data_IF_176184598902
#
_entry.id   IF_176184598902
#
_cell.length_a   1.000
_cell.length_b   1.000
_cell.length_c   1.000
_cell.angle_alpha   90.00
_cell.angle_beta   90.00
_cell.angle_gamma   90.00
#
_symmetry.space_group_name_H-M   'P 1'
#
loop_
_entity.id
_entity.type
_entity.pdbx_description
1 polymer ?
#
# COMPACT_ATOMS: atom_id res chain seq x y z
N UNK A 1 -14.82 -5.26 -1.11
CA UNK A 1 -14.47 -4.41 -0.38
C UNK A 1 -14.03 -2.87 -1.01
N UNK A 2 -13.11 -2.66 -1.72
CA UNK A 2 -12.78 -1.55 -2.74
C UNK A 2 -13.94 -0.99 -3.12
N UNK A 3 -15.16 -1.47 -3.50
CA UNK A 3 -16.67 -1.16 -4.07
C UNK A 3 -17.12 0.08 -3.69
N UNK A 4 -16.97 -0.03 -2.14
CA UNK A 4 -18.14 0.80 -1.36
C UNK A 4 -17.09 1.70 -0.75
N UNK A 5 -15.99 1.60 -1.32
CA UNK A 5 -15.26 3.17 -0.62
C UNK A 5 -14.98 3.98 -2.07
N UNK A 6 -14.77 5.60 -1.53
CA UNK A 6 -14.46 6.47 -2.64
C UNK A 6 -13.67 7.29 -2.96
N UNK A 7 -12.93 7.57 -1.57
CA UNK A 7 -11.29 7.86 -1.76
C UNK A 7 -10.42 6.86 -1.52
N UNK A 8 -8.94 6.79 -2.15
CA UNK A 8 -8.37 6.10 -2.18
C UNK A 8 -7.15 6.35 -1.89
N UNK A 9 -6.26 6.56 -0.66
CA UNK A 9 -5.03 7.01 -0.47
C UNK A 9 -4.12 6.02 -0.93
N UNK A 10 -3.02 6.19 -1.51
CA UNK A 10 -1.92 5.59 -2.28
C UNK A 10 -0.29 5.98 -1.80
N UNK A 11 0.63 5.54 -1.18
CA UNK A 11 1.56 5.45 -0.62
C UNK A 11 2.59 4.34 -1.18
N UNK A 12 3.53 4.57 -1.96
CA UNK A 12 4.33 3.40 -2.34
C UNK A 12 5.53 3.83 -3.18
N UNK A 13 6.70 3.35 -2.79
CA UNK A 13 8.24 3.55 -3.20
C UNK A 13 8.92 2.70 -4.21
N UNK A 14 8.42 1.30 -3.96
CA UNK A 14 8.95 0.58 -4.93
C UNK A 14 8.47 0.27 -6.00
N UNK A 15 9.09 -0.56 -7.00
CA UNK A 15 8.19 -0.93 -8.53
C UNK A 15 7.26 -1.96 -8.49
N UNK A 16 7.32 -3.03 -7.89
CA UNK A 16 6.49 -3.92 -7.56
C UNK A 16 4.77 -3.92 -7.39
N UNK A 17 5.32 -3.15 -6.35
CA UNK A 17 3.67 -3.20 -5.30
C UNK A 17 3.54 -1.90 -6.69
N UNK A 18 3.97 -0.45 -7.50
CA UNK A 18 3.33 0.30 -7.99
C UNK A 18 2.84 -0.73 -9.24
N UNK A 19 3.66 -1.32 -9.58
CA UNK A 19 2.81 -2.21 -11.35
C UNK A 19 1.83 -2.50 -11.17
N UNK A 20 1.81 -3.29 -9.57
CA UNK A 20 0.10 -3.39 -9.66
C UNK A 20 -0.97 -2.72 -9.20
N UNK A 21 -0.99 -1.68 -8.41
CA UNK A 21 -0.99 -0.88 -8.35
C UNK A 21 -1.92 0.23 -9.25
N UNK A 22 -0.92 0.35 -9.96
CA UNK A 22 -1.50 1.13 -11.21
C UNK A 22 -2.59 0.76 -11.88
N UNK A 23 -2.09 -0.78 -12.19
CA UNK A 23 -3.51 -1.66 -13.03
C UNK A 23 -4.62 -1.24 -12.26
N UNK A 24 -4.77 -1.29 -11.34
CA UNK A 24 -6.33 -0.97 -10.33
C UNK A 24 -6.78 0.33 -10.51
N UNK A 25 -5.81 1.47 -9.99
CA UNK A 25 -6.01 2.35 -10.65
C UNK A 25 -6.73 3.04 -11.93
N UNK A 26 -5.92 2.29 -12.86
CA UNK A 26 -6.69 2.33 -14.53
C UNK A 26 -8.17 1.49 -14.47
N UNK A 27 -8.63 0.67 -13.37
CA UNK A 27 -10.00 -0.42 -13.67
C UNK A 27 -10.70 0.37 -13.17
N UNK A 28 -10.23 1.26 -12.02
CA UNK A 28 -11.40 1.76 -10.83
C UNK A 28 -11.37 3.16 -11.35
N UNK A 29 -12.04 4.06 -12.49
CA UNK A 29 -12.06 5.00 -12.72
C UNK A 29 -12.77 6.14 -12.15
N UNK A 30 -13.62 5.52 -11.42
CA UNK A 30 -14.98 6.31 -10.86
C UNK A 30 -14.45 6.78 -9.49
N UNK A 31 -13.30 6.24 -8.76
CA UNK A 31 -12.71 6.35 -7.85
C UNK A 31 -11.74 7.87 -7.44
N UNK A 32 -11.43 8.16 -6.32
CA UNK A 32 -10.80 9.43 -6.22
C UNK A 32 -9.33 9.05 -5.60
N UNK A 33 -8.15 8.85 -6.10
CA UNK A 33 -7.11 8.62 -5.58
C UNK A 33 -6.47 9.62 -5.23
N UNK A 34 -6.08 9.92 -3.89
CA UNK A 34 -4.65 10.68 -3.28
C UNK A 34 -3.69 9.96 -3.12
N UNK A 35 -2.75 10.18 -4.29
CA UNK A 35 -1.08 9.48 -4.03
C UNK A 35 0.11 10.33 -4.22
N UNK A 36 0.62 9.59 -3.24
CA UNK A 36 2.23 10.24 -2.85
C UNK A 36 3.06 8.92 -3.30
N UNK A 37 4.04 9.27 -4.25
CA UNK A 37 4.50 8.52 -4.97
C UNK A 37 5.98 8.57 -4.98
N UNK A 38 7.12 7.87 -4.40
CA UNK A 38 8.36 8.49 -4.36
C UNK A 38 9.41 7.33 -5.30
N UNK A 39 10.54 7.34 -5.76
CA UNK A 39 11.37 6.18 -6.15
C UNK A 39 11.16 5.75 -7.31
N UNK A 40 11.56 4.53 -7.67
CA UNK A 40 11.00 3.78 -8.78
C UNK A 40 9.18 3.87 -9.11
N UNK A 41 9.06 3.69 -7.91
CA UNK A 41 7.29 3.96 -8.52
C UNK A 41 6.57 4.98 -9.10
N UNK A 42 7.01 6.20 -9.12
CA UNK A 42 7.10 7.51 -9.51
C UNK A 42 7.22 7.37 -11.20
N UNK A 43 8.15 6.46 -11.39
CA UNK A 43 8.47 5.99 -13.09
C UNK A 43 7.33 5.41 -13.36
N UNK A 44 6.87 4.25 -12.62
CA UNK A 44 5.92 3.67 -13.14
C UNK A 44 4.49 4.35 -13.27
N UNK A 45 4.30 5.19 -12.29
CA UNK A 45 2.90 6.27 -12.80
C UNK A 45 3.04 7.02 -13.57
N UNK A 46 4.28 7.63 -13.88
CA UNK A 46 4.22 8.75 -14.82
C UNK A 46 4.12 7.96 -16.11
N UNK A 47 5.13 6.62 -16.24
CA UNK A 47 5.07 5.90 -17.80
C UNK A 47 3.68 5.46 -17.94
N UNK A 48 2.47 5.35 -17.06
CA UNK A 48 1.22 5.31 -17.28
C UNK A 48 0.35 5.96 -17.31
N UNK A 49 0.90 7.41 -17.44
CA UNK A 49 0.13 8.66 -17.75
C UNK A 49 -1.31 8.29 -16.87
N UNK A 50 -0.86 8.08 -15.33
CA UNK A 50 -1.98 9.17 -14.60
C UNK A 50 -1.66 9.86 -14.39
N UNK A 51 -2.76 10.99 -14.78
CA UNK A 51 -3.23 12.03 -14.29
C UNK A 51 -3.45 12.81 -13.20
N UNK A 52 -2.44 12.07 -12.24
CA UNK A 52 -2.87 12.64 -11.04
C UNK A 52 -1.98 13.48 -10.47
N UNK A 53 -2.20 14.31 -9.32
CA UNK A 53 -1.15 14.96 -8.66
C UNK A 53 -0.04 13.91 -7.61
N UNK A 54 1.20 13.22 -7.97
CA UNK A 54 1.40 12.31 -7.62
C UNK A 54 2.36 12.62 -6.06
N UNK A 55 2.00 13.97 -5.71
CA UNK A 55 2.64 13.95 -4.45
C UNK A 55 1.66 14.89 -3.30
N UNK A 56 0.46 14.27 -3.29
CA UNK A 56 -0.06 15.07 -2.20
C UNK A 56 0.44 14.34 -0.53
N UNK A 57 0.23 15.39 -0.10
CA UNK A 57 1.09 15.43 1.41
C UNK A 57 0.37 13.98 2.28
N UNK A 58 1.12 13.60 3.32
CA UNK A 58 0.48 12.44 3.37
C UNK A 58 -0.79 13.19 4.76
N UNK A 59 -0.91 14.38 5.39
CA UNK A 59 -1.90 14.72 6.33
C UNK A 59 -3.02 15.04 5.52
N UNK A 60 -3.16 15.43 3.90
CA UNK A 60 -4.33 15.15 3.17
C UNK A 60 -4.58 13.60 2.73
N UNK A 61 -3.65 12.63 3.07
CA UNK A 61 -4.13 11.64 2.61
C UNK A 61 -4.64 10.93 3.71
N UNK A 62 -4.16 11.26 4.72
CA UNK A 62 -4.95 10.82 6.41
C UNK A 62 -6.36 11.74 6.23
N UNK A 63 -6.56 12.49 6.18
CA UNK A 63 -8.05 13.07 6.51
C UNK A 63 -9.04 12.88 5.49
N UNK A 64 -8.14 12.66 4.03
CA UNK A 64 -9.43 12.83 3.25
C UNK A 64 -9.94 10.93 2.57
N UNK A 65 -8.97 10.20 3.25
CA UNK A 65 -9.13 8.71 2.28
C UNK A 65 -10.15 8.02 3.43
N UNK A 66 -10.75 7.62 2.22
CA UNK A 66 -11.91 6.23 2.92
C UNK A 66 -10.58 4.84 3.88
N UNK A 67 -9.75 5.11 3.08
CA UNK A 67 -8.84 3.36 2.75
C UNK A 67 -7.25 3.85 2.40
N UNK A 68 -6.46 3.16 2.61
CA UNK A 68 -5.14 3.43 2.72
C UNK A 68 -4.53 2.45 2.07
N UNK A 69 -3.61 2.10 0.44
CA UNK A 69 -3.34 1.39 0.25
C UNK A 69 -1.47 1.76 0.04
N UNK A 70 -0.36 0.65 0.71
CA UNK A 70 0.77 1.44 1.06
C UNK A 70 1.87 -0.14 0.00
N UNK A 71 2.95 0.46 -0.12
CA UNK A 71 3.78 -0.23 -0.33
C UNK A 71 4.68 -1.44 1.02
N UNK A 72 5.34 -2.18 1.06
CA UNK A 72 6.43 -2.20 2.49
C UNK A 72 7.46 -2.67 2.23
N UNK A 73 8.26 -1.54 1.68
CA UNK A 73 9.61 -1.47 1.32
C UNK A 73 10.64 -1.37 2.89
N UNK A 74 11.26 -2.08 3.40
CA UNK A 74 12.02 -1.62 4.23
C UNK A 74 12.84 -0.37 4.07
N UNK A 75 13.28 0.24 2.56
CA UNK A 75 13.91 1.05 2.75
C UNK A 75 13.14 2.31 2.40
N UNK A 76 12.04 2.23 2.49
CA UNK A 76 10.66 3.30 2.13
C UNK A 76 10.74 4.01 3.79
N UNK A 77 10.98 4.92 4.04
CA UNK A 77 10.54 6.02 5.50
C UNK A 77 9.01 6.00 5.40
N UNK A 78 8.36 6.74 3.60
CA UNK A 78 7.39 7.03 3.65
C UNK A 78 6.40 5.86 3.61
N UNK A 79 6.54 4.26 3.42
CA UNK A 79 5.29 3.71 3.65
C UNK A 79 5.62 3.03 5.46
N UNK A 80 6.36 2.91 6.08
CA UNK A 80 6.74 3.09 7.78
C UNK A 80 5.79 4.39 8.16
N UNK A 81 5.75 5.55 7.70
CA UNK A 81 5.48 6.70 8.18
C UNK A 81 4.10 6.78 8.16
N UNK A 82 3.29 6.30 6.65
CA UNK A 82 2.21 6.25 6.61
C UNK A 82 1.35 5.75 7.65
N UNK A 83 1.76 4.01 7.51
CA UNK A 83 1.19 3.31 8.29
C UNK A 83 0.52 3.73 9.68
N UNK A 84 2.00 4.63 10.30
CA UNK A 84 1.81 4.70 11.72
C UNK A 84 1.29 6.11 11.76
N UNK A 85 0.92 6.72 10.59
CA UNK A 85 -0.16 7.71 10.94
C UNK A 85 -1.64 7.17 10.46
N UNK A 86 -1.82 6.35 10.08
CA UNK A 86 -3.09 5.41 9.73
C UNK A 86 -3.66 5.07 11.02
N UNK A 87 -2.80 4.18 11.66
CA UNK A 87 -3.25 3.95 12.85
C UNK A 87 -3.60 4.83 13.70
N UNK A 88 -2.63 5.68 14.28
CA UNK A 88 -3.10 6.66 14.98
C UNK A 88 -4.03 7.81 14.81
N UNK A 89 -4.91 7.30 13.47
CA UNK A 89 -5.86 8.32 12.99
C UNK A 89 -6.87 7.41 12.57
N UNK A 90 -6.97 6.27 13.19
CA UNK A 90 -7.84 5.60 12.90
C UNK A 90 -8.43 4.92 11.41
N UNK A 91 -7.62 5.39 10.26
CA UNK A 91 -7.71 5.12 9.04
C UNK A 91 -7.57 3.52 8.63
N UNK A 92 -8.24 2.89 7.71
CA UNK A 92 -8.02 1.82 7.47
C UNK A 92 -6.95 1.69 6.50
N UNK A 93 -5.61 0.56 6.66
CA UNK A 93 -4.74 0.32 5.81
C UNK A 93 -4.15 -1.25 5.34
N UNK A 94 -4.13 -0.90 4.20
CA UNK A 94 -3.80 -2.41 3.30
C UNK A 94 -2.04 -2.30 3.25
N UNK A 95 -1.06 -3.04 3.50
CA UNK A 95 -0.02 -2.95 2.73
C UNK A 95 0.12 -4.31 2.15
N UNK A 96 1.04 -4.00 0.52
CA UNK A 96 1.03 -4.94 -0.76
C UNK A 96 2.55 -5.55 -0.38
N UNK A 97 2.20 -7.00 -0.02
CA UNK A 97 4.09 -7.84 -0.16
C UNK A 97 3.77 -7.95 -1.65
N UNK A 98 5.01 -7.81 -2.93
CA UNK A 98 4.92 -8.45 -3.68
C UNK A 98 6.01 -9.29 -3.85
N UNK A 99 6.66 -9.94 -3.27
CA UNK A 99 7.82 -10.62 -3.26
C UNK A 99 7.45 -11.79 -1.99
N UNK A 100 8.49 -12.75 -1.75
CA UNK A 100 8.28 -13.79 -0.94
C UNK A 100 9.57 -13.55 0.04
N UNK A 101 10.25 -12.98 0.13
CA UNK A 101 11.33 -12.58 1.23
C UNK A 101 11.24 -11.25 1.73
N UNK A 102 12.04 -11.11 3.11
CA UNK A 102 12.01 -10.17 4.08
C UNK A 102 10.53 -9.54 4.39
N UNK A 103 9.93 -10.21 4.64
CA UNK A 103 8.01 -9.66 5.38
C UNK A 103 8.39 -9.24 6.22
N UNK A 104 8.82 -9.42 7.37
CA UNK A 104 9.44 -8.54 8.59
C UNK A 104 9.63 -7.35 8.37
N UNK A 105 10.95 -7.08 7.41
CA UNK A 105 11.75 -5.84 7.42
C UNK A 105 10.77 -4.84 6.91
N UNK A 106 10.15 -5.47 6.33
CA UNK A 106 9.59 -4.73 5.33
C UNK A 106 7.90 -3.80 6.32
N UNK A 107 7.89 -4.08 7.70
CA UNK A 107 7.24 -4.04 8.70
C UNK A 107 8.48 -3.33 9.68
N UNK A 108 9.17 -3.11 10.08
CA UNK A 108 9.91 -3.24 10.99
C UNK A 108 10.67 -1.68 10.86
N UNK A 109 10.47 -0.74 11.80
CA UNK A 109 10.66 0.27 11.36
C UNK A 109 11.38 0.91 13.06
N UNK A 110 12.41 1.62 13.16
CA UNK A 110 12.97 1.26 14.31
C UNK A 110 12.74 0.80 15.58
N UNK A 111 13.20 -0.62 15.10
CA UNK A 111 12.84 -1.66 16.28
C UNK A 111 11.92 -2.06 16.87
N UNK A 112 10.44 -1.07 16.04
CA UNK A 112 9.02 -1.24 16.06
C UNK A 112 8.31 -2.25 14.79
N UNK A 113 7.48 -3.23 14.93
CA UNK A 113 6.50 -4.03 14.23
C UNK A 113 5.62 -2.96 13.91
N UNK A 114 5.54 -2.50 12.77
CA UNK A 114 4.19 -1.70 12.36
C UNK A 114 3.48 -2.13 11.40
N UNK A 115 2.22 -2.90 11.94
CA UNK A 115 1.76 -3.77 11.05
C UNK A 115 0.53 -3.18 10.54
N UNK A 116 0.21 -3.24 9.26
CA UNK A 116 -1.39 -2.79 8.79
C UNK A 116 -2.32 -3.03 9.35
N UNK A 117 -3.57 -2.32 9.05
CA UNK A 117 -5.31 -3.32 9.31
C UNK A 117 -5.10 -5.01 8.47
N UNK A 118 -4.53 -4.97 7.23
CA UNK A 118 -4.73 -5.79 6.05
C UNK A 118 -3.27 -6.22 5.78
N UNK A 119 -3.22 -7.31 5.14
CA UNK A 119 -1.82 -7.54 4.53
C UNK A 119 -1.95 -8.19 2.69
N UNK A 120 -1.61 -7.59 2.18
CA UNK A 120 -2.26 -8.22 0.79
C UNK A 120 -1.10 -8.67 0.12
N UNK A 121 -1.35 -9.90 -0.82
CA UNK A 121 -0.14 -10.61 -1.49
C UNK A 121 -0.83 -10.97 -2.32
N UNK A 122 -0.17 -11.23 -3.57
CA UNK A 122 -0.52 -11.61 -4.80
C UNK A 122 -0.79 -13.16 -5.04
N UNK A 123 0.06 -14.16 -4.61
CA UNK A 123 -0.49 -15.48 -4.45
C UNK A 123 -0.38 -16.34 -3.39
N UNK A 124 -0.40 -17.45 -3.15
CA UNK A 124 -1.11 -18.53 -2.56
C UNK A 124 0.31 -18.96 -1.61
N UNK A 125 1.25 -19.04 -2.40
CA UNK A 125 2.98 -18.81 -1.80
C UNK A 125 3.36 -17.50 -0.62
N UNK A 126 3.31 -16.28 -1.01
CA UNK A 126 2.56 -15.72 -0.08
C UNK A 126 1.91 -15.70 0.92
N UNK A 127 1.06 -15.82 0.37
CA UNK A 127 -0.04 -16.33 1.85
C UNK A 127 0.14 -16.60 2.74
N UNK A 128 0.58 -18.09 2.29
CA UNK A 128 1.14 -19.27 3.01
C UNK A 128 2.18 -18.44 4.00
N UNK A 129 3.29 -17.69 3.60
CA UNK A 129 4.10 -17.51 4.46
C UNK A 129 3.60 -16.54 5.51
N UNK A 130 2.73 -15.13 4.63
CA UNK A 130 2.38 -14.04 5.37
C UNK A 130 1.68 -14.89 6.59
N UNK A 131 1.01 -15.50 6.51
CA UNK A 131 -0.21 -16.19 8.07
C UNK A 131 0.65 -16.77 8.34
N UNK A 132 2.07 -17.33 8.50
CA UNK A 132 2.93 -18.19 9.40
C UNK A 132 3.34 -16.80 10.27
N UNK A 133 3.49 -15.76 9.18
CA UNK A 133 4.72 -15.08 10.33
C UNK A 133 3.56 -13.76 11.01
N UNK A 134 2.83 -13.40 10.20
CA UNK A 134 1.81 -12.69 11.12
C UNK A 134 0.16 -13.27 11.43
N UNK A 135 0.50 -14.13 12.31
CA UNK A 135 -0.85 -15.17 12.79
C UNK A 135 -1.82 -14.15 13.16
N UNK A 136 -2.09 -13.08 13.70
CA UNK A 136 -2.48 -12.23 13.70
C UNK A 136 -3.66 -11.23 13.33
N UNK A 137 -2.79 -11.02 11.76
CA UNK A 137 -3.20 -10.10 11.19
C UNK A 137 -4.21 -10.78 9.90
N UNK A 138 -5.15 -9.73 9.32
CA UNK A 138 -5.93 -10.25 7.80
C UNK A 138 -5.13 -10.28 6.96
N UNK A 139 -4.98 -11.55 6.04
CA UNK A 139 -4.00 -11.98 4.74
C UNK A 139 -4.93 -11.83 4.15
N UNK A 140 -4.97 -10.96 2.99
CA UNK A 140 -5.84 -11.24 1.66
C UNK A 140 -5.13 -11.33 0.72
N UNK A 141 -5.42 -12.65 -0.36
CA UNK A 141 -4.73 -12.51 -1.90
C UNK A 141 -5.49 -11.63 -2.58
N UNK A 142 -4.84 -10.51 -3.51
CA UNK A 142 -5.49 -9.80 -4.52
C UNK A 142 -4.53 -9.65 -5.86
N UNK A 143 -5.16 -10.67 -6.09
CA UNK A 143 -4.57 -11.15 -8.04
C UNK A 143 -4.30 -9.59 -8.67
N UNK A 144 -3.97 -9.64 -9.84
CA UNK A 144 -3.91 -8.87 -11.00
C UNK A 144 -5.69 -8.44 -11.11
N UNK A 145 -6.16 -7.48 -11.45
CA UNK A 145 -7.81 -7.55 -11.55
C UNK A 145 -8.29 -7.47 -12.85
#
# INVERSE_FOLDING_TARGET
MLLNLNIIGIVVHEAGPANIIVEWVKKFKKKVFLINVTGPAKKIFNANKINFKLNQSFKTIISRSDFIISGSSAKSVGDHKIRILAIKNNVKIASLLDHWVNFKEGFLYRNRMILPDQIWVTDNIAYKMAKKIFKKKKVLIKKNL
#
